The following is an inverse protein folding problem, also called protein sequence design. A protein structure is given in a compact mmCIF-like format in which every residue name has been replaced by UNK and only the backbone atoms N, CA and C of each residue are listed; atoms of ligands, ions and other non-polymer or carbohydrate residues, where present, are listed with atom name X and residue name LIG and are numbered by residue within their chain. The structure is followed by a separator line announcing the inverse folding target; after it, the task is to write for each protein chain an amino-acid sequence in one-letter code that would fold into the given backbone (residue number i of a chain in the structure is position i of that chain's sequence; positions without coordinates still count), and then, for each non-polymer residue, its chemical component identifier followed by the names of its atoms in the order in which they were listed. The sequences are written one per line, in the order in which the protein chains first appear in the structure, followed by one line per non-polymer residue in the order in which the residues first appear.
data_IF_955701723217
#
_entry.id   IF_955701723217
#
_cell.length_a   1.000
_cell.length_b   1.000
_cell.length_c   1.000
_cell.angle_alpha   90.00
_cell.angle_beta   90.00
_cell.angle_gamma   90.00
#
_symmetry.space_group_name_H-M   'P 1'
#
loop_
_entity.id
_entity.type
_entity.pdbx_description
1 polymer ?
#
# COMPACT_ATOMS: atom_id res chain seq x y z
N UNK A 1 29.46 -1.85 5.97
CA UNK A 1 28.31 -2.93 5.17
C UNK A 1 26.62 -2.08 5.36
N UNK A 2 26.87 -1.01 4.90
CA UNK A 2 25.69 -0.01 4.91
C UNK A 2 24.74 -0.33 3.60
N UNK A 3 25.16 -0.52 2.29
CA UNK A 3 24.58 -1.09 1.27
C UNK A 3 24.08 -1.83 1.39
N UNK A 4 23.68 -3.12 2.20
CA UNK A 4 22.46 -4.27 1.70
C UNK A 4 21.71 -3.33 2.60
N UNK A 5 21.68 -2.40 4.09
CA UNK A 5 20.42 -2.23 4.60
C UNK A 5 20.05 -1.10 3.43
N UNK A 6 20.56 -0.15 2.94
CA UNK A 6 20.18 0.80 2.28
C UNK A 6 19.13 0.36 0.78
N UNK A 7 19.76 -0.79 0.04
CA UNK A 7 18.93 -1.60 -0.47
C UNK A 7 17.87 -2.27 -0.31
N UNK A 8 17.81 -3.07 0.79
CA UNK A 8 16.93 -3.60 1.84
C UNK A 8 15.82 -2.74 2.26
N UNK A 9 16.18 -1.37 3.17
CA UNK A 9 15.28 -0.57 3.70
C UNK A 9 14.55 0.06 2.09
N UNK A 10 15.33 0.20 0.74
CA UNK A 10 14.49 0.64 -0.56
C UNK A 10 13.59 -0.10 -0.90
N UNK A 11 14.08 -1.55 -0.49
CA UNK A 11 12.78 -2.63 -1.58
C UNK A 11 11.91 -2.79 -0.68
N UNK A 12 11.74 -2.66 0.78
CA UNK A 12 10.81 -2.54 1.66
C UNK A 12 9.46 -1.25 1.25
N UNK A 13 9.99 -0.20 0.80
CA UNK A 13 9.61 1.07 1.11
C UNK A 13 8.94 0.96 -0.47
N UNK A 14 9.26 0.11 -1.61
CA UNK A 14 8.84 -0.03 -2.45
C UNK A 14 7.36 -1.12 -1.97
N UNK A 15 7.77 -1.89 -2.06
CA UNK A 15 7.14 -3.17 -1.76
C UNK A 15 5.68 -2.65 -0.83
N UNK A 16 5.99 -2.35 -0.10
CA UNK A 16 5.07 -1.50 0.92
C UNK A 16 3.91 -0.54 0.73
N UNK A 17 4.41 0.28 -0.33
CA UNK A 17 3.83 1.48 -0.34
C UNK A 17 4.05 1.88 -2.18
N UNK A 18 4.88 1.66 -3.28
CA UNK A 18 4.20 2.06 -4.59
C UNK A 18 4.52 1.20 -5.40
N UNK A 19 4.81 0.03 -4.95
CA UNK A 19 4.72 -1.28 -6.38
C UNK A 19 3.24 -1.77 -6.49
N UNK A 20 2.59 -1.70 -7.83
CA UNK A 20 1.18 -1.98 -7.77
C UNK A 20 1.54 -4.06 -7.62
N UNK A 21 0.58 -4.53 -7.04
CA UNK A 21 0.42 -5.81 -7.07
C UNK A 21 -0.96 -6.64 -7.51
N UNK A 22 -0.48 -7.40 -7.76
CA UNK A 22 -1.99 -8.37 -8.74
C UNK A 22 -2.90 -8.77 -8.01
N UNK A 23 -3.06 -9.37 -6.57
CA UNK A 23 -3.80 -9.29 -4.93
C UNK A 23 -4.30 -8.49 -4.87
N UNK A 24 -3.54 -6.95 -5.45
CA UNK A 24 -4.75 -5.38 -4.95
C UNK A 24 -5.24 -5.23 -6.23
N UNK A 25 -5.23 -6.36 -7.41
CA UNK A 25 -5.97 -5.64 -8.59
C UNK A 25 -4.97 -4.66 -9.27
N UNK A 26 -4.07 -5.11 -9.23
CA UNK A 26 -3.22 -4.14 -9.72
C UNK A 26 -2.76 -2.56 -8.71
N UNK A 27 -3.14 -2.34 -8.22
CA UNK A 27 -2.94 -0.76 -6.99
C UNK A 27 -1.70 -1.34 -6.31
N UNK A 28 -1.07 -0.28 -5.56
CA UNK A 28 -0.44 0.26 -4.93
C UNK A 28 -1.10 -0.12 -3.27
N UNK A 29 -0.47 -0.90 -2.18
CA UNK A 29 -0.86 -0.59 -1.18
C UNK A 29 -1.39 0.71 -0.35
N UNK A 30 -0.67 1.73 -0.99
CA UNK A 30 -1.45 3.13 -0.61
C UNK A 30 -2.96 3.47 -1.01
N UNK A 31 -3.12 2.99 -2.11
CA UNK A 31 -4.25 3.15 -3.09
C UNK A 31 -5.36 2.55 -2.36
N UNK A 32 -4.89 0.91 -2.61
CA UNK A 32 -5.85 0.14 -1.80
C UNK A 32 -6.35 0.86 -0.62
N UNK A 33 -5.47 1.10 0.20
CA UNK A 33 -5.79 1.79 1.95
C UNK A 33 -6.34 2.76 1.80
N UNK A 34 -6.60 3.89 0.59
CA UNK A 34 -7.34 4.82 0.35
C UNK A 34 -8.66 4.21 0.25
N UNK A 35 -8.70 3.52 -0.68
CA UNK A 35 -9.98 3.10 -1.41
C UNK A 35 -10.94 2.35 -0.03
N UNK A 36 -9.99 1.54 0.78
CA UNK A 36 -10.83 0.57 2.26
C UNK A 36 -11.17 1.64 2.86
N UNK A 37 -10.63 3.02 3.46
CA UNK A 37 -11.23 3.30 4.29
C UNK A 37 -12.51 4.70 3.38
N UNK A 38 -12.40 4.89 2.29
CA UNK A 38 -13.56 5.52 1.65
C UNK A 38 -14.92 4.31 1.88
N UNK A 39 -14.52 3.00 1.37
CA UNK A 39 -15.50 2.13 1.56
C UNK A 39 -16.19 2.32 2.97
N UNK A 40 -15.47 2.11 4.18
CA UNK A 40 -15.70 2.24 5.45
C UNK A 40 -16.35 3.39 6.11
N UNK A 41 -15.59 4.53 5.22
CA UNK A 41 -16.68 5.84 5.52
C UNK A 41 -17.77 5.68 4.81
N UNK A 42 -18.23 5.31 3.69
CA UNK A 42 -19.16 4.99 2.83
C UNK A 42 -20.29 4.27 3.93
N UNK A 43 -20.13 3.27 4.04
CA UNK A 43 -20.72 2.11 4.99
C UNK A 43 -21.05 2.75 6.33
N UNK A 44 -20.36 3.83 7.05
CA UNK A 44 -20.72 4.15 8.16
C UNK A 44 -21.79 5.41 8.12
N UNK A 45 -21.72 5.64 6.89
CA UNK A 45 -22.75 7.43 6.29
C UNK A 45 -24.49 6.90 6.33
N UNK A 46 -24.34 5.60 5.71
CA UNK A 46 -25.82 4.84 5.20
C UNK A 46 -26.30 3.81 6.67
N UNK A 47 -25.68 4.03 8.25
CA UNK A 47 -26.11 3.27 9.05
C UNK A 47 -26.38 4.12 10.15
#
# INVERSE_FOLDING_TARGET
MNEVREITEHWLREYNWERPHESLNNLTPEEYRLLAENNEISKSVWN
#
